data_IF_387124278787
#
_entry.id   IF_387124278787
#
_cell.length_a   1.000
_cell.length_b   1.000
_cell.length_c   1.000
_cell.angle_alpha   90.00
_cell.angle_beta   90.00
_cell.angle_gamma   90.00
#
_symmetry.space_group_name_H-M   'P 1'
#
loop_
_entity.id
_entity.type
_entity.pdbx_description
1 polymer ?
#
# COMPACT_ATOMS: atom_id res chain seq x y z
N UNK A 1 23.54 0.05 2.28
CA UNK A 1 22.35 1.05 2.07
C UNK A 1 21.35 -0.63 2.32
N UNK A 2 20.37 -0.03 3.05
CA UNK A 2 19.20 -1.70 3.31
C UNK A 2 18.87 -2.14 2.03
N UNK A 3 19.09 -3.09 1.44
CA UNK A 3 18.02 -3.95 0.18
C UNK A 3 16.79 -3.78 0.82
N UNK A 4 16.01 -3.52 -0.12
CA UNK A 4 14.35 -3.53 0.14
C UNK A 4 13.64 -5.06 -1.33
N UNK A 5 13.25 -6.22 -0.42
CA UNK A 5 12.64 -6.88 -0.98
C UNK A 5 11.38 -6.59 -1.42
N UNK A 6 10.55 -5.88 -0.66
CA UNK A 6 9.16 -5.97 -1.04
C UNK A 6 8.62 -4.45 -1.07
N UNK A 7 7.81 -4.02 -1.19
CA UNK A 7 7.43 -3.07 -0.83
C UNK A 7 6.05 -2.97 -0.38
N UNK A 8 5.06 -2.38 0.61
CA UNK A 8 3.46 -2.68 1.02
C UNK A 8 2.91 -1.19 0.94
N UNK A 9 1.98 -0.91 0.34
CA UNK A 9 1.16 0.37 0.33
C UNK A 9 0.18 0.41 0.80
N UNK A 10 0.00 0.98 1.67
CA UNK A 10 -1.60 1.55 1.84
C UNK A 10 -2.32 2.14 0.62
N UNK A 11 -4.08 2.14 0.04
CA UNK A 11 -4.18 2.44 -0.42
C UNK A 11 -5.06 3.85 -0.45
N UNK A 12 -5.61 3.71 0.83
CA UNK A 12 -6.56 5.52 1.00
C UNK A 12 -5.53 6.23 1.58
N UNK A 13 -5.15 7.38 0.79
CA UNK A 13 -4.42 8.62 0.79
C UNK A 13 -3.18 8.62 0.80
N UNK A 14 -2.56 7.91 0.32
CA UNK A 14 -1.24 6.69 -0.27
C UNK A 14 -1.35 6.84 -2.04
N UNK A 15 -2.64 6.12 -2.45
CA UNK A 15 -2.59 5.82 -3.90
C UNK A 15 -3.98 6.52 -4.31
N UNK A 16 -4.98 6.40 -3.64
CA UNK A 16 -6.21 7.36 -4.04
C UNK A 16 -7.01 8.21 -2.60
N UNK A 17 -7.77 8.92 -2.85
CA UNK A 17 -8.55 9.85 -2.49
C UNK A 17 -9.74 9.12 -2.58
N UNK A 18 -10.75 8.77 -1.39
CA UNK A 18 -11.89 7.63 -1.37
C UNK A 18 -13.02 9.00 -1.39
N UNK A 19 -13.50 9.45 -1.98
CA UNK A 19 -15.03 10.35 -2.03
C UNK A 19 -16.31 8.73 -1.79
N UNK A 20 -17.18 9.06 -0.61
CA UNK A 20 -18.11 8.71 -0.21
C UNK A 20 -19.25 9.41 -0.40
N UNK A 21 -20.74 9.19 -1.34
CA UNK A 21 -22.04 9.80 -1.44
C UNK A 21 -22.88 8.82 -1.77
N UNK A 22 -24.20 9.54 -1.71
CA UNK A 22 -25.14 8.79 -2.44
C UNK A 22 -25.90 9.13 -3.39
N UNK A 23 -26.54 8.41 -4.03
CA UNK A 23 -27.18 8.68 -5.55
C UNK A 23 -28.45 9.45 -5.19
N UNK A 24 -29.24 9.88 -5.84
CA UNK A 24 -30.85 10.30 -5.35
C UNK A 24 -31.26 9.16 -5.41
N UNK A 25 -31.02 8.34 -5.30
CA UNK A 25 -32.03 6.51 -4.63
C UNK A 25 -31.54 6.64 -3.42
N UNK A 26 -30.73 6.86 -2.77
CA UNK A 26 -29.77 6.74 -1.43
C UNK A 26 -28.86 5.36 -1.47
N UNK A 27 -28.79 5.00 -2.67
CA UNK A 27 -27.09 4.01 -3.36
C UNK A 27 -26.16 4.45 -2.66
N UNK A 28 -25.23 3.68 -2.12
CA UNK A 28 -23.49 4.26 -1.77
C UNK A 28 -22.96 4.52 -2.82
N UNK A 29 -22.24 5.27 -3.16
CA UNK A 29 -21.18 5.70 -4.73
C UNK A 29 -20.19 5.34 -3.32
N UNK A 30 -19.34 5.01 -4.41
CA UNK A 30 -17.69 5.27 -4.20
C UNK A 30 -17.09 5.61 -4.98
N UNK A 31 -16.20 7.02 -4.86
CA UNK A 31 -15.22 7.00 -6.18
C UNK A 31 -14.05 7.41 -5.96
N UNK A 32 -13.11 6.86 -6.13
CA UNK A 32 -11.50 6.69 -6.15
C UNK A 32 -10.63 7.98 -7.18
N UNK A 33 -10.66 8.81 -6.47
CA UNK A 33 -9.46 9.65 -7.24
C UNK A 33 -7.56 9.08 -6.99
N UNK A 34 -6.71 8.70 -7.95
CA UNK A 34 -5.77 8.48 -8.07
C UNK A 34 -4.68 9.80 -7.51
N UNK A 35 -4.58 9.14 -7.00
CA UNK A 35 -3.16 10.53 -6.69
C UNK A 35 -1.52 10.04 -7.41
N UNK A 36 -1.17 10.75 -7.97
CA UNK A 36 -0.81 11.23 -9.09
C UNK A 36 0.96 10.39 -8.98
N UNK A 37 1.43 11.16 -7.89
CA UNK A 37 2.89 11.04 -7.34
C UNK A 37 2.53 9.11 -6.65
N UNK A 38 1.68 8.82 -6.01
CA UNK A 38 1.81 7.75 -5.07
C UNK A 38 1.76 6.56 -6.66
N UNK A 39 0.81 6.67 -7.34
CA UNK A 39 0.28 5.85 -8.55
C UNK A 39 1.67 6.16 -9.47
N UNK A 40 2.48 6.96 -9.51
CA UNK A 40 3.78 6.97 -10.65
C UNK A 40 4.93 6.09 -9.06
N UNK A 41 5.01 6.35 -8.21
CA UNK A 41 5.83 5.55 -7.26
C UNK A 41 5.53 3.86 -7.33
N UNK A 42 4.03 3.56 -7.40
CA UNK A 42 4.06 2.32 -6.80
C UNK A 42 4.46 1.29 -8.82
N UNK A 43 4.09 2.33 -9.91
CA UNK A 43 4.32 2.23 -11.43
C UNK A 43 6.08 2.06 -11.38
N UNK A 44 6.75 2.25 -10.46
CA UNK A 44 8.09 2.48 -10.82
C UNK A 44 8.53 1.61 -9.50
N UNK A 45 8.19 1.26 -8.54
CA UNK A 45 8.33 -0.02 -7.61
C UNK A 45 8.17 -1.03 -8.30
N UNK A 46 6.42 -1.78 -9.53
CA UNK A 46 6.33 -2.63 -10.43
C UNK A 46 6.98 -2.75 -11.52
N UNK A 47 8.03 -1.94 -11.87
CA UNK A 47 8.75 -1.78 -13.21
C UNK A 47 10.09 -2.50 -12.65
N UNK A 48 10.95 -3.63 -13.19
CA UNK A 48 12.09 -4.39 -13.19
C UNK A 48 11.56 -6.22 -12.63
N UNK A 49 10.95 -6.41 -13.06
CA UNK A 49 10.47 -7.58 -12.38
C UNK A 49 11.26 -8.76 -13.07
N UNK A 50 12.09 -8.36 -14.21
CA UNK A 50 13.17 -9.06 -14.87
C UNK A 50 14.51 -9.26 -14.13
N UNK A 51 14.60 -7.92 -13.00
CA UNK A 51 16.17 -7.84 -12.44
C UNK A 51 15.85 -7.44 -10.97
N UNK A 52 15.08 -8.33 -10.23
CA UNK A 52 14.90 -8.85 -9.10
C UNK A 52 14.20 -7.02 -8.55
N UNK A 53 12.97 -6.69 -9.15
CA UNK A 53 12.37 -5.78 -7.94
C UNK A 53 11.63 -5.95 -7.28
N UNK A 54 11.48 -5.44 -5.97
CA UNK A 54 10.69 -5.52 -4.84
C UNK A 54 9.08 -6.61 -5.48
N UNK A 55 8.72 -7.32 -5.06
CA UNK A 55 7.56 -7.92 -5.02
C UNK A 55 6.15 -6.69 -4.06
N UNK A 56 5.74 -6.30 -5.10
CA UNK A 56 4.29 -4.96 -4.15
C UNK A 56 3.55 -5.74 -3.89
N UNK A 57 2.86 -5.31 -2.71
CA UNK A 57 1.77 -5.77 -2.36
C UNK A 57 1.04 -4.60 -1.68
N UNK A 58 -0.26 -4.97 -1.30
CA UNK A 58 -0.79 -3.62 -0.50
C UNK A 58 -1.31 -3.98 0.83
N UNK A 59 -1.65 -3.40 2.00
CA UNK A 59 -2.08 -3.14 3.02
C UNK A 59 -3.01 -2.32 3.58
N UNK A 60 -4.85 -2.27 3.49
CA UNK A 60 -5.11 -1.54 3.25
C UNK A 60 -6.11 -1.92 4.86
N UNK A 61 -7.12 -0.88 5.02
CA UNK A 61 -8.45 -0.63 5.80
C UNK A 61 -9.78 -0.55 5.35
N UNK A 62 -10.15 -0.30 3.69
CA UNK A 62 -10.70 -0.49 2.91
C UNK A 62 -11.44 -1.91 3.09
N UNK A 63 -12.54 -2.04 2.54
CA UNK A 63 -13.66 -2.93 2.73
C UNK A 63 -13.86 -3.82 1.52
N UNK A 64 -14.12 -5.09 1.47
CA UNK A 64 -14.21 -5.85 -0.01
C UNK A 64 -15.39 -5.00 -1.11
N UNK A 65 -16.19 -4.64 -0.81
CA UNK A 65 -16.95 -3.49 -1.57
C UNK A 65 -16.52 -2.45 -1.99
N UNK A 66 -15.67 -1.97 -1.51
CA UNK A 66 -14.59 -0.61 -1.86
C UNK A 66 -13.65 -1.05 -2.65
N UNK A 67 -12.88 -2.19 -2.06
CA UNK A 67 -11.84 -3.07 -3.43
C UNK A 67 -12.60 -3.52 -4.66
N UNK A 68 -13.68 -3.79 -4.69
CA UNK A 68 -14.38 -4.22 -6.12
C UNK A 68 -14.95 -2.95 -6.51
N UNK A 69 -15.21 -1.83 -5.92
CA UNK A 69 -15.10 -0.51 -6.73
C UNK A 69 -14.04 0.21 -7.48
N UNK A 70 -12.83 -0.36 -6.63
CA UNK A 70 -11.45 0.42 -6.83
C UNK A 70 -10.98 -0.56 -8.26
N UNK A 71 -10.69 -1.53 -8.21
CA UNK A 71 -11.07 -2.76 -9.12
C UNK A 71 -11.64 -2.34 -10.21
N UNK A 72 -12.84 -2.29 -10.19
CA UNK A 72 -13.59 -2.13 -11.59
C UNK A 72 -13.08 -0.63 -12.10
N UNK A 73 -13.25 0.27 -11.45
CA UNK A 73 -12.76 1.66 -11.92
C UNK A 73 -11.25 1.68 -12.42
N UNK A 74 -10.25 1.24 -11.44
CA UNK A 74 -8.89 1.08 -12.26
C UNK A 74 -8.48 -0.13 -12.28
N UNK A 75 -8.55 -1.46 -12.55
CA UNK A 75 -8.25 -2.87 -12.81
C UNK A 75 -6.73 -2.87 -12.95
N UNK A 76 -6.01 -2.03 -13.74
CA UNK A 76 -4.72 -1.44 -14.64
C UNK A 76 -3.89 -1.11 -13.07
N UNK A 77 -4.46 -0.56 -12.67
CA UNK A 77 -3.25 0.16 -11.29
C UNK A 77 -3.46 -1.51 -10.27
N UNK A 78 -5.00 -1.98 -10.35
CA UNK A 78 -4.94 -3.47 -8.90
C UNK A 78 -3.94 -4.35 -9.28
N UNK A 79 -3.87 -4.49 -10.74
CA UNK A 79 -3.31 -5.55 -11.53
C UNK A 79 -1.72 -5.28 -10.83
N UNK A 80 -1.15 -4.27 -10.71
CA UNK A 80 0.04 -4.25 -10.11
C UNK A 80 0.36 -4.79 -8.96
N UNK A 81 -0.11 -5.35 -8.14
CA UNK A 81 -0.54 -5.70 -6.84
C UNK A 81 0.06 -7.28 -7.14
N UNK A 82 0.91 -8.02 -6.34
CA UNK A 82 0.96 -8.96 -5.87
C UNK A 82 -0.12 -9.83 -5.19
N UNK A 83 -0.49 -9.06 -4.27
CA UNK A 83 -2.35 -9.36 -3.84
C UNK A 83 -2.37 -7.74 -2.88
N UNK A 84 -3.55 -8.29 -1.97
CA UNK A 84 -3.56 -7.16 -1.32
C UNK A 84 -4.55 -7.52 0.44
N UNK A 85 -3.85 -6.89 1.24
CA UNK A 85 -4.88 -7.53 3.01
C UNK A 85 -5.84 -6.49 3.17
N UNK A 86 -6.66 -6.82 3.35
CA UNK A 86 -7.74 -6.16 3.91
C UNK A 86 -8.21 -6.59 5.20
N UNK A 87 -9.07 -6.04 5.78
CA UNK A 87 -9.95 -6.06 7.02
C UNK A 87 -10.84 -7.58 6.85
N UNK A 88 -11.57 -7.99 5.57
CA UNK A 88 -11.94 -9.01 5.40
C UNK A 88 -11.50 -10.46 5.25
N UNK A 89 -10.15 -10.35 5.27
CA UNK A 89 -9.20 -11.51 4.65
C UNK A 89 -8.31 -11.44 5.93
N UNK A 90 -7.95 -10.23 6.27
CA UNK A 90 -6.99 -10.59 7.62
C UNK A 90 -7.82 -10.76 8.80
N UNK A 91 -9.10 -10.83 9.07
CA UNK A 91 -10.09 -10.39 10.33
C UNK A 91 -9.97 -9.30 11.00
N UNK A 92 -8.74 -8.38 10.90
CA UNK A 92 -7.87 -7.31 11.66
C UNK A 92 -7.75 -6.33 10.81
N UNK A 93 -7.82 -5.23 11.67
CA UNK A 93 -7.63 -3.81 10.59
C UNK A 93 -6.06 -2.98 11.47
N UNK A 94 -5.56 -2.41 10.61
CA UNK A 94 -4.52 -1.38 10.88
C UNK A 94 -4.90 -0.09 11.54
N UNK A 95 -3.87 0.05 13.19
CA UNK A 95 -2.92 -0.53 13.68
C UNK A 95 -2.79 -1.99 13.71
N UNK A 96 -3.82 -2.88 13.92
CA UNK A 96 -3.62 -3.92 15.05
C UNK A 96 -2.43 -5.21 14.16
N UNK A 97 -1.54 -5.35 15.36
CA UNK A 97 -0.65 -6.26 14.95
C UNK A 97 -0.98 -7.23 13.88
N UNK A 98 -1.93 -8.37 13.96
CA UNK A 98 -2.30 -9.26 13.63
C UNK A 98 -2.55 -9.20 11.75
N UNK A 99 -3.15 -7.74 11.56
CA UNK A 99 -3.00 -7.48 10.23
C UNK A 99 -1.38 -7.77 9.40
N UNK A 100 -0.97 -6.97 10.09
CA UNK A 100 0.63 -7.30 10.10
C UNK A 100 1.42 -8.48 9.90
N UNK A 101 1.03 -9.12 10.69
CA UNK A 101 1.65 -10.77 10.96
C UNK A 101 0.71 -11.86 10.01
N UNK A 102 -0.57 -10.98 9.41
CA UNK A 102 -1.40 -12.00 8.39
C UNK A 102 -0.65 -11.74 7.16
N UNK A 103 -0.34 -10.41 6.35
CA UNK A 103 0.70 -9.91 5.55
C UNK A 103 1.61 -10.45 5.46
N UNK A 104 2.78 -10.84 6.18
CA UNK A 104 4.34 -11.27 6.83
C UNK A 104 3.81 -12.51 6.18
N UNK A 105 3.00 -13.03 6.96
CA UNK A 105 2.91 -15.13 6.54
C UNK A 105 2.27 -15.01 5.35
N UNK A 106 1.48 -14.26 4.99
CA UNK A 106 0.70 -14.47 3.64
C UNK A 106 1.47 -14.49 1.93
N UNK A 107 2.08 -13.54 2.06
CA UNK A 107 3.58 -13.41 1.55
C UNK A 107 4.49 -13.46 1.20
N UNK A 108 4.99 -14.50 2.87
CA UNK A 108 6.30 -14.92 3.04
C UNK A 108 7.53 -13.85 3.01
N UNK A 109 7.04 -12.50 3.44
CA UNK A 109 7.81 -11.48 3.75
C UNK A 109 8.80 -10.90 4.69
N UNK A 110 10.05 -10.91 4.62
CA UNK A 110 10.88 -10.61 5.52
C UNK A 110 10.63 -9.23 5.71
N UNK A 111 10.09 -8.99 7.21
CA UNK A 111 10.18 -7.80 8.17
C UNK A 111 10.98 -6.81 7.39
N UNK A 112 12.81 -7.16 8.12
CA UNK A 112 13.63 -6.06 7.55
C UNK A 112 13.79 -5.76 6.75
N UNK A 113 13.46 -6.56 5.60
CA UNK A 113 13.79 -6.16 3.77
C UNK A 113 12.35 -5.63 2.93
N UNK A 114 11.21 -5.32 4.13
CA UNK A 114 10.11 -4.72 3.63
C UNK A 114 10.35 -3.31 3.81
N UNK A 115 9.27 -2.28 3.09
CA UNK A 115 8.90 -1.08 3.75
C UNK A 115 7.42 -0.97 3.10
N UNK A 116 7.10 -0.72 4.29
CA UNK A 116 5.39 0.05 4.42
C UNK A 116 5.12 1.48 4.43
N UNK A 117 4.37 2.00 3.38
CA UNK A 117 4.13 3.37 3.17
C UNK A 117 2.36 3.28 3.29
N UNK A 118 2.77 4.58 4.99
CA UNK A 118 1.11 4.52 4.96
C UNK A 118 1.21 6.27 5.22
N UNK A 119 -0.24 6.71 5.07
CA UNK A 119 -0.43 7.78 6.19
C UNK A 119 -0.24 8.68 7.20
N UNK A 120 -1.14 6.64 8.27
CA UNK A 120 -0.86 6.87 9.13
C UNK A 120 0.13 7.04 10.10
N UNK A 121 0.52 7.37 11.05
CA UNK A 121 1.90 7.10 11.97
C UNK A 121 1.36 6.53 12.88
N UNK A 122 0.27 5.93 13.14
CA UNK A 122 0.07 4.80 14.10
C UNK A 122 0.25 3.46 13.39
N UNK A 123 -0.48 3.33 12.31
CA UNK A 123 0.07 2.08 11.36
C UNK A 123 1.40 1.52 11.40
N UNK A 124 2.24 2.83 10.72
CA UNK A 124 3.58 3.11 11.07
C UNK A 124 4.34 2.01 11.82
N UNK A 125 4.43 2.83 13.24
CA UNK A 125 4.59 2.55 14.59
C UNK A 125 4.20 1.33 15.18
N UNK A 126 3.09 0.75 14.50
CA UNK A 126 2.98 -0.77 14.81
C UNK A 126 3.75 -1.72 13.75
N UNK A 127 3.76 -0.98 12.57
CA UNK A 127 4.96 -2.08 11.55
C UNK A 127 6.15 -2.31 11.50
N UNK A 128 6.76 -0.99 11.83
CA UNK A 128 7.90 -0.95 13.24
C UNK A 128 8.02 -2.19 14.19
N UNK A 129 7.23 -1.74 15.08
CA UNK A 129 7.18 -2.80 16.19
C UNK A 129 7.45 -4.32 15.96
N UNK A 130 7.02 -4.76 14.62
CA UNK A 130 7.43 -6.15 13.82
C UNK A 130 8.80 -5.78 13.06
N UNK A 131 9.46 -5.24 13.02
CA UNK A 131 10.66 -5.12 12.48
C UNK A 131 10.47 -4.46 10.99
N UNK A 132 9.77 -3.98 10.58
CA UNK A 132 9.21 -3.46 9.04
C UNK A 132 9.85 -2.12 9.26
N UNK A 133 10.22 -1.66 7.79
CA UNK A 133 10.93 -0.28 7.71
C UNK A 133 9.55 0.54 6.98
N UNK A 134 9.21 1.88 7.43
CA UNK A 134 8.22 2.67 7.35
C UNK A 134 8.21 4.04 7.40
N UNK A 135 7.54 4.44 6.19
CA UNK A 135 7.30 5.89 6.10
C UNK A 135 6.42 5.99 6.56
N UNK A 136 5.86 7.41 6.97
CA UNK A 136 4.51 8.26 7.22
C UNK A 136 4.49 9.16 5.52
N UNK A 137 3.74 9.25 5.11
CA UNK A 137 3.67 9.33 4.12
C UNK A 137 2.63 10.94 3.67
N UNK A 138 3.65 11.88 4.12
CA UNK A 138 2.31 13.21 4.03
C UNK A 138 3.16 13.91 2.43
N UNK A 139 4.34 13.97 2.51
CA UNK A 139 4.79 14.70 1.19
C UNK A 139 5.56 13.94 0.37
N UNK A 140 5.49 13.21 -1.14
CA UNK A 140 5.78 12.85 -1.96
C UNK A 140 7.40 12.88 -2.11
N UNK A 141 7.32 14.11 -2.00
CA UNK A 141 8.79 15.09 -2.24
C UNK A 141 9.94 14.48 -1.05
N UNK A 142 9.31 13.87 0.34
CA UNK A 142 9.90 13.56 1.44
C UNK A 142 10.31 12.19 0.89
N UNK A 143 8.97 11.35 0.72
CA UNK A 143 9.58 9.72 0.36
C UNK A 143 10.34 9.87 -0.93
N UNK A 144 10.48 10.54 -2.31
CA UNK A 144 11.42 9.75 -2.94
C UNK A 144 13.08 9.89 -2.32
N UNK A 145 13.21 11.33 -1.64
CA UNK A 145 14.64 11.26 -0.44
C UNK A 145 14.63 10.29 -0.20
N UNK A 146 14.03 9.20 0.91
CA UNK A 146 13.91 8.54 1.25
C UNK A 146 14.12 7.32 0.89
N UNK A 147 13.83 7.70 -0.42
CA UNK A 147 13.70 6.02 -1.12
C UNK A 147 15.18 5.51 -1.78
N UNK A 148 16.04 6.25 -1.58
CA UNK A 148 17.16 6.74 -2.25
C UNK A 148 18.13 5.64 -1.03
N UNK A 149 17.55 5.72 0.15
CA UNK A 149 18.28 5.12 1.33
C UNK A 149 17.94 3.67 1.22
N UNK A 150 16.83 2.95 0.50
CA UNK A 150 16.68 1.97 -0.28
C UNK A 150 17.25 1.20 -1.39
N UNK A 151 17.86 1.91 -2.34
CA UNK A 151 17.78 1.49 -3.84
C UNK A 151 16.53 1.00 -4.63
N UNK A 152 15.37 2.22 -3.58
CA UNK A 152 14.12 1.79 -4.67
C UNK A 152 14.12 3.14 -5.55
N UNK A 153 14.54 4.31 -5.91
CA UNK A 153 14.81 5.54 -6.96
C UNK A 153 15.68 4.99 -7.77
N UNK A 154 15.46 5.33 -9.08
CA UNK A 154 16.24 5.36 -10.06
C UNK A 154 17.12 6.10 -10.24
N UNK A 155 18.49 5.92 -10.45
CA UNK A 155 19.82 7.32 -10.51
C UNK A 155 19.36 8.19 -12.20
#
# INVERSE_FOLDING_TARGET
MKKISSVIFDIGNVLFTCNKSFDKNGVPQVEFIPIEEGIALLQECAKNSEKGAPLVVACTNLKNYELKALNHSHPHIMGLFAGIVSPDNALARKPDLKIFHYLLDTYMLNPHEALFLDDDSNNIEAAQNLGLNGICVRDFAQVKDLLLLYELAAR
#
